data_IF_687001568760
#
_entry.id   IF_687001568760
#
_cell.length_a   1.000
_cell.length_b   1.000
_cell.length_c   1.000
_cell.angle_alpha   90.00
_cell.angle_beta   90.00
_cell.angle_gamma   90.00
#
_symmetry.space_group_name_H-M   'P 1'
#
loop_
_entity.id
_entity.type
_entity.pdbx_description
1 polymer ?
#
# COMPACT_ATOMS: atom_id res chain seq x y z
N UNK A 1 -31.23 17.28 14.31
CA UNK A 1 -30.31 16.14 14.62
C UNK A 1 -29.47 16.71 15.35
N UNK A 2 -29.07 15.68 16.20
CA UNK A 2 -27.65 15.55 16.75
C UNK A 2 -26.10 15.68 15.64
N UNK A 3 -25.57 16.13 15.90
CA UNK A 3 -24.02 16.03 15.79
C UNK A 3 -23.77 15.04 15.72
N UNK A 4 -23.47 14.19 16.15
CA UNK A 4 -23.58 12.94 16.51
C UNK A 4 -23.84 12.22 15.20
N UNK A 5 -24.80 12.18 15.06
CA UNK A 5 -25.97 11.39 14.05
C UNK A 5 -25.51 11.64 12.90
N UNK A 6 -24.98 13.59 13.01
CA UNK A 6 -24.69 13.84 11.30
C UNK A 6 -23.17 13.45 10.89
N UNK A 7 -22.46 13.48 11.89
CA UNK A 7 -20.78 12.90 11.99
C UNK A 7 -20.89 11.75 11.54
N UNK A 8 -21.55 10.70 12.14
CA UNK A 8 -21.80 9.09 12.09
C UNK A 8 -21.83 8.99 10.89
N UNK A 9 -22.95 9.78 9.64
CA UNK A 9 -23.39 9.32 8.51
C UNK A 9 -22.70 9.52 7.40
N UNK A 10 -21.63 10.91 7.73
CA UNK A 10 -20.61 11.30 7.08
C UNK A 10 -19.96 10.17 7.01
N UNK A 11 -19.40 9.56 8.33
CA UNK A 11 -18.18 8.61 8.22
C UNK A 11 -18.70 7.62 7.58
N UNK A 12 -19.45 7.07 7.92
CA UNK A 12 -19.91 5.94 7.10
C UNK A 12 -19.98 6.27 5.50
N UNK A 13 -20.95 7.29 5.12
CA UNK A 13 -21.08 7.59 3.47
C UNK A 13 -19.55 7.81 2.95
N UNK A 14 -18.83 8.40 3.52
CA UNK A 14 -17.53 8.51 2.82
C UNK A 14 -16.69 7.66 2.51
N UNK A 15 -16.68 6.14 3.73
CA UNK A 15 -15.89 5.04 3.12
C UNK A 15 -14.56 5.25 3.12
N UNK A 16 -13.70 6.62 3.59
CA UNK A 16 -12.58 7.20 3.49
C UNK A 16 -12.14 7.99 4.32
N UNK A 17 -11.32 8.44 4.97
CA UNK A 17 -10.74 9.11 6.11
C UNK A 17 -10.89 10.66 5.44
N UNK A 18 -12.05 11.43 6.31
CA UNK A 18 -12.50 12.62 6.55
C UNK A 18 -11.71 13.55 7.34
N UNK A 19 -11.54 15.03 6.84
CA UNK A 19 -10.41 15.62 8.07
C UNK A 19 -11.26 16.30 8.76
N UNK A 20 -10.52 16.94 10.15
CA UNK A 20 -11.53 17.50 10.94
C UNK A 20 -12.12 18.60 10.27
N UNK A 21 -11.46 19.08 9.37
CA UNK A 21 -11.69 20.81 8.56
C UNK A 21 -13.08 20.03 8.03
N UNK A 22 -13.36 19.66 7.01
CA UNK A 22 -14.37 18.82 6.25
C UNK A 22 -15.25 18.82 7.24
N UNK A 23 -15.56 17.60 8.47
CA UNK A 23 -16.68 17.54 9.13
C UNK A 23 -17.29 18.69 10.16
N UNK A 24 -16.14 19.92 10.19
CA UNK A 24 -16.13 21.07 11.08
C UNK A 24 -16.80 21.77 9.68
N UNK A 25 -17.37 22.07 8.95
CA UNK A 25 -17.94 22.96 7.71
C UNK A 25 -19.15 22.50 7.65
N UNK A 26 -19.12 20.62 7.91
CA UNK A 26 -20.46 20.69 7.65
C UNK A 26 -21.50 20.45 8.44
N UNK A 27 -21.10 20.42 9.87
CA UNK A 27 -22.01 20.96 11.37
C UNK A 27 -21.49 22.01 11.64
N UNK A 28 -21.72 23.15 10.53
CA UNK A 28 -21.34 24.28 10.80
C UNK A 28 -20.48 25.37 12.07
N UNK A 29 -19.69 24.52 12.58
CA UNK A 29 -18.66 24.32 13.68
C UNK A 29 -17.22 24.88 13.44
N UNK A 30 -16.61 25.11 14.68
CA UNK A 30 -15.22 25.55 14.87
C UNK A 30 -14.23 24.16 14.90
N UNK A 31 -13.65 23.58 14.56
CA UNK A 31 -13.08 22.45 14.40
C UNK A 31 -12.42 22.05 15.79
N UNK A 32 -12.02 23.01 16.38
CA UNK A 32 -12.17 22.88 18.15
C UNK A 32 -13.43 21.72 18.98
N UNK A 33 -14.32 22.80 18.46
CA UNK A 33 -15.96 22.37 19.01
C UNK A 33 -15.95 20.83 18.19
N UNK A 34 -15.10 20.41 17.75
CA UNK A 34 -15.91 19.16 16.85
C UNK A 34 -15.35 18.00 17.53
N UNK A 35 -13.95 17.95 17.50
CA UNK A 35 -13.55 16.90 18.23
C UNK A 35 -13.29 16.29 19.19
N UNK A 36 -14.24 17.07 20.26
CA UNK A 36 -14.70 16.49 21.28
C UNK A 36 -16.07 15.64 21.61
N UNK A 37 -16.27 16.19 20.11
CA UNK A 37 -18.08 15.35 19.46
C UNK A 37 -17.62 13.94 18.86
N UNK A 38 -16.68 14.05 17.94
CA UNK A 38 -15.77 12.90 17.31
C UNK A 38 -15.06 11.82 18.64
N UNK A 39 -14.60 12.10 19.52
CA UNK A 39 -13.95 11.20 20.31
C UNK A 39 -15.04 11.17 21.27
N UNK A 40 -15.65 11.45 21.57
CA UNK A 40 -16.95 10.83 22.51
C UNK A 40 -17.97 9.90 21.51
N UNK A 41 -17.94 10.07 20.47
CA UNK A 41 -18.61 8.82 19.33
C UNK A 41 -17.47 7.77 19.22
N UNK A 42 -16.12 8.06 18.91
CA UNK A 42 -15.39 7.27 19.03
C UNK A 42 -15.17 6.40 20.08
N UNK A 43 -15.27 6.65 21.39
CA UNK A 43 -15.59 5.74 22.85
C UNK A 43 -16.95 5.18 22.74
N UNK A 44 -18.10 5.53 22.04
CA UNK A 44 -18.88 4.96 21.96
C UNK A 44 -19.15 3.43 21.35
N UNK A 45 -18.49 3.54 20.15
CA UNK A 45 -17.91 2.79 19.01
C UNK A 45 -17.39 1.45 19.48
N UNK A 46 -16.03 2.02 20.23
CA UNK A 46 -15.24 1.14 20.97
C UNK A 46 -15.98 0.64 22.23
N UNK A 47 -16.84 1.02 22.99
CA UNK A 47 -17.51 0.34 24.55
C UNK A 47 -18.75 -0.46 23.57
N UNK A 48 -19.19 -0.33 22.59
CA UNK A 48 -20.74 -1.12 21.64
C UNK A 48 -20.20 -1.95 21.32
N UNK A 49 -20.92 -3.58 21.61
CA UNK A 49 -20.71 -4.79 20.67
C UNK A 49 -21.35 -4.44 19.31
N UNK A 50 -20.32 -3.31 18.37
CA UNK A 50 -20.33 -3.36 17.17
C UNK A 50 -19.26 -3.56 16.40
N UNK A 51 -19.62 -4.17 15.45
CA UNK A 51 -18.65 -4.84 13.81
C UNK A 51 -17.72 -3.82 13.84
N UNK A 52 -18.36 -2.40 14.11
CA UNK A 52 -17.57 -1.22 13.73
C UNK A 52 -16.77 -0.50 13.87
N UNK A 53 -15.45 0.49 14.23
CA UNK A 53 -15.07 1.50 14.82
C UNK A 53 -14.70 2.51 14.29
N UNK A 54 -14.45 3.81 15.20
CA UNK A 54 -13.80 5.04 14.29
C UNK A 54 -12.45 5.32 14.80
N UNK A 55 -11.69 5.23 14.11
CA UNK A 55 -9.80 5.82 14.45
C UNK A 55 -10.09 6.93 13.77
N UNK A 56 -8.61 7.90 14.53
CA UNK A 56 -8.28 8.78 14.28
C UNK A 56 -6.68 8.59 13.34
N UNK A 57 -6.76 8.89 12.78
CA UNK A 57 -5.17 9.11 11.66
C UNK A 57 -4.75 10.29 11.63
N UNK A 58 -4.10 10.68 12.82
CA UNK A 58 -3.73 12.33 12.73
C UNK A 58 -4.48 13.27 12.39
N UNK A 59 -5.95 13.42 12.66
CA UNK A 59 -6.55 14.46 12.86
C UNK A 59 -7.58 14.16 11.40
N UNK A 60 -7.89 13.12 11.07
CA UNK A 60 -8.54 12.25 10.04
C UNK A 60 -8.99 11.23 10.45
N UNK A 61 -10.76 11.02 10.35
CA UNK A 61 -11.63 10.43 11.05
C UNK A 61 -12.03 9.57 9.98
N UNK A 62 -12.26 8.38 10.43
CA UNK A 62 -12.43 6.97 9.47
C UNK A 62 -13.27 5.74 10.27
N UNK A 63 -14.58 5.98 9.64
CA UNK A 63 -15.60 4.52 10.15
C UNK A 63 -15.13 3.15 9.28
N UNK A 64 -14.39 2.39 9.96
CA UNK A 64 -13.75 1.07 9.58
C UNK A 64 -14.73 -0.53 10.46
N UNK A 65 -14.46 -1.64 9.81
CA UNK A 65 -14.80 -2.38 10.50
C UNK A 65 -13.39 -2.66 11.65
N UNK A 66 -14.00 -3.37 12.63
CA UNK A 66 -12.80 -4.03 13.56
C UNK A 66 -11.85 -5.12 12.77
N UNK A 67 -10.28 -5.33 13.25
CA UNK A 67 -9.58 -5.91 12.50
C UNK A 67 -10.06 -7.02 13.02
N UNK A 68 -10.60 -7.68 13.81
CA UNK A 68 -11.29 -8.91 14.55
C UNK A 68 -12.01 -9.56 13.53
N UNK A 69 -12.84 -8.88 12.75
CA UNK A 69 -13.86 -9.37 11.77
C UNK A 69 -13.46 -9.46 9.76
N UNK A 70 -12.13 -8.75 9.92
CA UNK A 70 -11.40 -8.27 8.21
C UNK A 70 -11.63 -9.98 7.49
N UNK A 71 -10.92 -10.82 8.11
CA UNK A 71 -11.01 -11.86 7.83
C UNK A 71 -12.34 -12.75 6.83
N UNK A 72 -13.37 -12.72 7.94
CA UNK A 72 -14.77 -13.30 7.73
C UNK A 72 -15.79 -11.89 6.86
N UNK A 73 -14.80 -11.10 6.46
CA UNK A 73 -15.73 -10.34 5.46
C UNK A 73 -15.05 -9.84 4.21
N UNK A 74 -14.02 -10.19 4.41
CA UNK A 74 -13.05 -9.89 3.08
C UNK A 74 -13.80 -10.49 1.70
N UNK A 75 -14.66 -11.63 1.54
CA UNK A 75 -15.03 -12.37 0.47
C UNK A 75 -16.42 -11.61 -0.16
N UNK A 76 -16.73 -10.30 1.01
CA UNK A 76 -17.88 -9.16 0.56
C UNK A 76 -17.20 -7.83 0.63
N UNK A 77 -16.49 -7.42 1.20
CA UNK A 77 -15.53 -6.41 1.51
C UNK A 77 -15.53 -5.89 -0.27
N UNK A 78 -15.82 -4.52 -0.56
CA UNK A 78 -15.69 -4.17 -2.16
C UNK A 78 -13.92 -4.54 -2.45
N UNK A 79 -13.89 -4.73 -3.61
CA UNK A 79 -12.56 -5.69 -3.91
C UNK A 79 -11.39 -4.10 -4.43
N UNK A 80 -10.64 -4.79 -3.28
CA UNK A 80 -9.62 -3.64 -3.42
C UNK A 80 -8.50 -3.57 -4.60
N UNK A 81 -8.05 -3.14 -5.04
CA UNK A 81 -7.44 -2.99 -6.49
C UNK A 81 -6.62 -4.25 -6.89
N UNK A 82 -7.46 -5.04 -7.99
CA UNK A 82 -7.63 -6.23 -8.44
C UNK A 82 -5.80 -6.70 -8.45
N UNK A 83 -5.30 -7.91 -7.78
CA UNK A 83 -4.21 -8.40 -7.29
C UNK A 83 -3.19 -8.25 -8.68
N UNK A 84 -3.37 -7.97 -10.11
CA UNK A 84 -2.56 -7.51 -10.83
C UNK A 84 -2.34 -5.92 -10.99
N UNK A 85 -3.16 -5.04 -10.54
CA UNK A 85 -2.92 -3.74 -10.53
C UNK A 85 -2.40 -3.46 -9.13
N UNK A 86 -2.93 -3.91 -7.83
CA UNK A 86 -1.91 -3.85 -6.96
C UNK A 86 -0.59 -3.66 -6.74
N UNK A 87 0.05 -4.98 -7.57
CA UNK A 87 1.42 -5.99 -8.12
C UNK A 87 2.07 -4.72 -8.67
N UNK A 88 1.23 -3.96 -9.46
CA UNK A 88 1.99 -2.93 -10.01
C UNK A 88 2.20 -1.97 -9.52
N UNK A 89 1.42 -1.41 -8.89
CA UNK A 89 1.28 -0.02 -7.56
C UNK A 89 2.27 -0.85 -6.89
N UNK A 90 2.40 -1.77 -6.20
CA UNK A 90 4.09 -2.04 -5.07
C UNK A 90 4.95 -1.91 -5.69
N UNK A 91 5.13 -2.31 -6.85
CA UNK A 91 6.25 -2.49 -7.76
C UNK A 91 6.92 -0.78 -7.79
N UNK A 92 5.95 0.40 -8.35
CA UNK A 92 5.89 1.53 -8.23
C UNK A 92 5.91 2.38 -6.99
N UNK A 93 5.58 1.38 -6.06
CA UNK A 93 6.15 2.40 -4.49
C UNK A 93 7.25 2.33 -4.11
N UNK A 94 8.27 0.30 -4.59
CA UNK A 94 8.99 0.61 -4.28
C UNK A 94 10.40 0.38 -5.05
N UNK A 95 9.98 1.09 -6.12
CA UNK A 95 11.18 1.60 -7.29
C UNK A 95 10.84 2.91 -7.28
N UNK A 96 10.26 4.30 -6.59
CA UNK A 96 10.30 4.75 -6.81
C UNK A 96 11.27 6.03 -6.69
N UNK A 97 11.48 7.31 -7.23
CA UNK A 97 10.83 7.46 -8.79
C UNK A 97 11.24 6.30 -10.09
N UNK A 98 9.94 5.34 -10.72
CA UNK A 98 10.79 4.37 -11.48
C UNK A 98 10.01 4.99 -12.85
N UNK A 99 10.90 4.92 -13.78
CA UNK A 99 10.44 4.54 -15.14
C UNK A 99 9.84 3.88 -15.73
N UNK A 100 8.47 4.22 -16.30
CA UNK A 100 8.07 3.94 -16.58
C UNK A 100 8.08 2.38 -17.66
N UNK A 101 8.88 2.69 -18.81
CA UNK A 101 9.37 1.76 -19.60
C UNK A 101 10.16 0.49 -18.78
N UNK A 102 11.38 0.35 -17.63
CA UNK A 102 11.86 -0.19 -16.89
C UNK A 102 10.92 -1.21 -16.20
N UNK A 103 9.62 -0.24 -15.82
CA UNK A 103 8.50 -1.09 -15.13
C UNK A 103 7.66 -1.77 -16.31
N UNK A 104 7.58 -1.88 -17.19
CA UNK A 104 6.99 -2.48 -18.71
C UNK A 104 7.83 -3.85 -18.65
N UNK A 105 9.18 -3.51 -18.67
CA UNK A 105 10.30 -4.12 -18.93
C UNK A 105 10.25 -5.97 -18.13
N UNK A 106 10.01 -5.02 -16.61
CA UNK A 106 10.39 -5.59 -15.45
C UNK A 106 8.53 -6.90 -15.82
N UNK A 107 7.72 -6.33 -16.12
CA UNK A 107 6.09 -7.23 -15.95
C UNK A 107 5.19 -7.14 -17.04
N UNK A 108 5.85 -6.49 -17.84
CA UNK A 108 4.85 -6.31 -19.67
C UNK A 108 4.05 -5.95 -19.35
N UNK A 109 3.71 -6.06 -21.08
CA UNK A 109 2.63 -4.55 -21.31
C UNK A 109 1.65 -4.10 -20.70
N UNK A 110 1.03 -5.24 -19.87
CA UNK A 110 -0.32 -5.23 -19.04
C UNK A 110 -0.39 -3.81 -18.12
N UNK A 111 1.36 -3.70 -18.01
CA UNK A 111 1.59 -1.87 -16.86
C UNK A 111 1.09 -1.05 -17.73
N UNK A 112 0.92 -0.82 -18.77
CA UNK A 112 -0.22 0.52 -19.54
C UNK A 112 -1.25 0.55 -19.27
N UNK A 113 -2.47 -0.49 -18.89
CA UNK A 113 -3.21 -0.35 -18.66
C UNK A 113 -3.24 -0.15 -16.67
N UNK A 114 -2.40 -0.73 -16.24
CA UNK A 114 -2.91 -0.27 -14.87
C UNK A 114 -1.84 0.52 -14.40
N UNK A 115 -1.28 1.28 -14.79
CA UNK A 115 -0.83 2.87 -14.93
C UNK A 115 -1.81 4.03 -15.35
N UNK A 116 -2.33 3.51 -16.00
CA UNK A 116 -3.84 4.47 -16.36
C UNK A 116 -5.00 4.47 -15.68
N UNK A 117 -5.19 3.06 -14.99
CA UNK A 117 -6.07 2.75 -13.81
C UNK A 117 -5.94 3.59 -12.53
N UNK A 118 -4.41 3.21 -12.28
CA UNK A 118 -3.92 3.92 -10.74
C UNK A 118 -4.09 5.41 -10.61
N UNK A 119 -3.32 6.10 -12.04
CA UNK A 119 -3.45 7.12 -12.48
C UNK A 119 -4.84 8.48 -12.31
N UNK A 120 -5.59 7.01 -12.65
CA UNK A 120 -7.42 7.78 -12.58
C UNK A 120 -7.30 7.56 -11.26
N UNK A 121 -7.32 6.45 -10.75
CA UNK A 121 -7.46 6.63 -8.92
C UNK A 121 -6.56 7.45 -8.17
N UNK A 122 -5.77 8.24 -8.77
CA UNK A 122 -4.68 9.07 -8.29
C UNK A 122 -4.10 8.17 -7.18
N UNK A 123 -3.56 7.26 -7.37
CA UNK A 123 -2.57 6.53 -6.18
C UNK A 123 -1.10 6.87 -6.91
N UNK A 124 -0.86 7.11 -8.27
CA UNK A 124 0.10 7.34 -8.56
C UNK A 124 0.03 8.80 -9.49
N UNK A 125 1.31 9.81 -9.39
CA UNK A 125 1.68 10.61 -10.29
C UNK A 125 2.65 10.05 -11.25
N UNK A 126 2.29 10.35 -12.99
CA UNK A 126 3.45 9.98 -13.71
C UNK A 126 3.61 11.49 -14.54
N UNK A 127 4.82 11.93 -14.74
CA UNK A 127 5.64 12.95 -15.05
C UNK A 127 6.25 12.69 -16.32
N UNK A 128 6.23 13.51 -17.64
CA UNK A 128 7.03 13.59 -18.54
C UNK A 128 8.47 13.10 -18.07
N UNK A 129 8.91 12.30 -19.09
CA UNK A 129 10.72 12.00 -18.81
C UNK A 129 11.45 11.54 -19.82
N UNK A 130 11.51 12.43 -20.95
CA UNK A 130 11.83 12.21 -22.43
C UNK A 130 11.07 11.35 -23.22
N UNK A 131 10.95 10.16 -24.16
CA UNK A 131 10.17 9.81 -24.58
C UNK A 131 9.08 8.29 -23.48
N UNK A 132 9.08 8.73 -22.51
CA UNK A 132 8.26 8.09 -21.45
C UNK A 132 7.71 8.92 -20.25
N UNK A 133 7.62 8.13 -19.31
CA UNK A 133 6.97 8.97 -18.00
C UNK A 133 8.19 8.43 -16.85
N UNK A 134 7.81 9.26 -15.78
CA UNK A 134 8.29 8.72 -14.04
C UNK A 134 7.21 8.81 -13.39
N UNK A 135 7.39 7.64 -13.06
CA UNK A 135 6.19 7.59 -11.78
C UNK A 135 6.28 7.53 -10.12
N UNK A 136 5.74 8.10 -9.49
CA UNK A 136 5.89 7.94 -8.09
C UNK A 136 4.85 7.89 -7.49
N UNK A 137 4.54 7.69 -6.09
CA UNK A 137 3.18 7.67 -5.30
C UNK A 137 2.70 9.22 -4.89
N UNK A 138 1.45 9.12 -4.90
CA UNK A 138 0.96 10.46 -4.27
C UNK A 138 0.77 10.32 -2.59
N UNK A 139 0.11 11.20 -2.07
CA UNK A 139 -0.01 10.99 -0.29
C UNK A 139 -1.60 10.51 -0.70
N UNK A 140 -2.03 10.11 -1.19
CA UNK A 140 -3.74 9.66 -1.60
C UNK A 140 -3.19 7.76 -1.30
N UNK A 141 -1.96 7.65 -1.34
CA UNK A 141 -1.31 6.31 -1.35
C UNK A 141 -1.04 6.08 0.49
N UNK A 142 -0.03 6.56 0.75
CA UNK A 142 -0.06 7.18 2.21
C UNK A 142 -1.22 6.96 3.16
N UNK A 143 -2.31 8.08 2.95
CA UNK A 143 -3.42 7.58 3.46
C UNK A 143 -4.20 6.43 2.98
N UNK A 144 -4.20 5.76 2.35
CA UNK A 144 -5.09 4.41 1.79
C UNK A 144 -4.49 3.39 3.02
N UNK A 145 -2.91 3.08 2.62
CA UNK A 145 -2.05 2.33 3.50
C UNK A 145 -1.90 2.46 5.01
N UNK A 146 -2.54 3.10 5.47
CA UNK A 146 -2.12 4.19 6.59
C UNK A 146 -0.38 4.11 7.05
N UNK A 147 -0.24 4.93 6.02
CA UNK A 147 1.00 5.03 5.78
C UNK A 147 1.20 7.07 6.85
N UNK A 148 2.64 7.12 7.78
CA UNK A 148 2.65 8.17 8.68
C UNK A 148 2.86 9.20 6.91
N UNK A 149 3.40 9.09 6.54
CA UNK A 149 4.30 9.69 5.40
C UNK A 149 4.61 9.47 3.93
N UNK A 150 4.09 10.21 2.98
CA UNK A 150 4.35 9.76 1.76
C UNK A 150 6.04 9.71 1.04
N UNK A 151 6.94 9.45 2.18
CA UNK A 151 8.47 9.36 1.78
C UNK A 151 8.71 8.13 1.49
N UNK A 152 9.63 8.25 0.12
CA UNK A 152 10.09 6.98 -0.96
C UNK A 152 10.87 5.86 0.44
N UNK A 153 11.42 6.25 1.58
CA UNK A 153 12.09 5.60 2.32
C UNK A 153 11.13 4.97 3.24
N UNK A 154 10.25 5.35 3.89
CA UNK A 154 9.53 5.20 4.79
C UNK A 154 8.20 4.20 4.16
N UNK A 155 7.65 4.54 2.77
CA UNK A 155 7.03 3.41 2.11
C UNK A 155 7.65 2.33 2.16
N UNK A 156 9.06 1.69 1.68
CA UNK A 156 10.34 1.28 0.96
C UNK A 156 10.28 0.41 2.25
N UNK A 157 10.17 0.76 3.71
CA UNK A 157 10.34 0.16 4.77
C UNK A 157 9.49 -0.65 4.92
N UNK A 158 8.77 -0.22 4.93
CA UNK A 158 7.01 -0.53 5.20
C UNK A 158 6.74 -1.72 4.76
N UNK A 159 6.71 -1.55 3.25
CA UNK A 159 6.76 -2.50 2.07
C UNK A 159 7.59 -4.13 2.48
N UNK A 160 8.84 -3.73 3.03
CA UNK A 160 9.78 -5.05 3.35
C UNK A 160 9.07 -5.47 4.20
N UNK A 161 9.11 -4.86 5.30
CA UNK A 161 8.42 -5.07 6.83
C UNK A 161 7.07 -5.92 6.06
N UNK A 162 6.25 -5.65 5.68
CA UNK A 162 4.59 -6.61 5.08
C UNK A 162 5.15 -7.91 4.34
N UNK A 163 6.21 -7.49 3.72
CA UNK A 163 6.67 -8.75 3.29
C UNK A 163 7.20 -9.98 3.54
N UNK A 164 7.64 -9.64 4.85
CA UNK A 164 8.75 -10.44 5.56
C UNK A 164 7.93 -11.27 6.33
N UNK A 165 6.64 -10.44 7.18
CA UNK A 165 5.09 -10.61 7.85
C UNK A 165 5.02 -12.18 6.64
N UNK A 166 4.48 -11.75 5.62
CA UNK A 166 3.92 -12.81 4.62
C UNK A 166 4.13 -14.06 3.83
N UNK A 167 5.71 -13.51 3.89
CA UNK A 167 6.50 -14.61 2.78
C UNK A 167 8.21 -15.08 3.13
N UNK A 168 8.58 -14.44 3.94
CA UNK A 168 9.88 -14.57 4.23
C UNK A 168 10.95 -13.89 3.45
N UNK A 169 12.01 -13.83 3.20
CA UNK A 169 13.30 -12.91 2.55
C UNK A 169 13.08 -13.62 1.08
N UNK A 170 13.02 -15.02 0.80
CA UNK A 170 12.53 -15.57 -0.44
C UNK A 170 11.65 -14.98 -1.39
N UNK A 171 10.77 -15.14 -1.08
CA UNK A 171 9.03 -14.47 -1.57
C UNK A 171 9.24 -12.78 -2.04
N UNK A 172 10.19 -12.24 -1.34
CA UNK A 172 10.73 -10.98 -1.00
C UNK A 172 11.30 -11.02 -2.48
N UNK A 173 12.82 -11.48 -3.01
CA UNK A 173 13.67 -11.65 -3.91
C UNK A 173 12.72 -12.14 -5.25
N UNK A 174 12.12 -12.56 -5.04
CA UNK A 174 11.06 -13.48 -6.35
C UNK A 174 9.80 -12.40 -6.79
N UNK A 175 9.68 -11.43 -5.53
CA UNK A 175 8.33 -10.45 -6.35
C UNK A 175 8.76 -9.34 -7.12
N UNK A 176 10.56 -8.90 -6.20
CA UNK A 176 11.01 -7.70 -6.88
C UNK A 176 11.70 -7.94 -8.31
N UNK A 177 11.58 -9.29 -9.07
CA UNK A 177 12.07 -9.70 -10.03
C UNK A 177 13.19 -9.97 -10.43
N UNK A 178 14.22 -10.14 -9.47
CA UNK A 178 15.55 -10.53 -8.92
C UNK A 178 15.83 -11.96 -9.81
N UNK A 179 16.11 -11.87 -10.71
CA UNK A 179 16.70 -12.61 -11.57
C UNK A 179 17.91 -13.45 -10.60
N UNK A 180 17.78 -14.49 -9.60
CA UNK A 180 19.24 -15.17 -9.57
C UNK A 180 19.21 -16.28 -10.13
N UNK A 181 20.37 -16.15 -10.70
CA UNK A 181 20.88 -17.20 -11.80
C UNK A 181 21.53 -18.12 -10.52
N UNK A 182 21.26 -19.12 -10.15
CA UNK A 182 22.04 -20.54 -9.74
C UNK A 182 23.05 -21.39 -10.20
N UNK A 183 24.09 -21.47 -9.76
CA UNK A 183 25.11 -22.01 -9.88
C UNK A 183 25.34 -23.27 -9.45
N UNK A 184 25.92 -24.29 -9.58
CA UNK A 184 26.42 -25.27 -9.10
C UNK A 184 27.99 -24.83 -8.21
N UNK A 185 28.15 -25.21 -7.22
CA UNK A 185 29.53 -24.38 -6.50
C UNK A 185 30.52 -24.76 -7.66
N UNK A 186 30.58 -25.78 -8.05
CA UNK A 186 31.86 -25.41 -9.77
C UNK A 186 32.08 -25.22 -10.25
N UNK A 187 31.01 -23.64 -10.56
CA UNK A 187 31.09 -22.87 -11.13
C UNK A 187 31.75 -21.50 -10.81
N UNK A 188 31.62 -21.38 -9.35
CA UNK A 188 31.69 -20.54 -8.66
C UNK A 188 32.91 -19.23 -9.46
N UNK A 189 34.23 -19.71 -9.50
CA UNK A 189 34.80 -18.74 -10.36
C UNK A 189 34.98 -18.76 -11.60
N UNK A 190 34.76 -18.93 -12.46
CA UNK A 190 33.45 -18.43 -13.62
C UNK A 190 32.47 -17.56 -13.17
N UNK A 191 31.76 -17.80 -12.68
CA UNK A 191 30.96 -16.67 -12.87
C UNK A 191 31.65 -15.31 -11.88
N UNK A 192 32.67 -15.70 -10.80
CA UNK A 192 33.72 -14.80 -10.52
C UNK A 192 33.90 -13.93 -11.63
N UNK A 193 34.65 -14.26 -12.72
CA UNK A 193 35.80 -14.16 -14.00
C UNK A 193 34.60 -13.31 -14.77
N UNK A 194 33.50 -13.37 -15.01
CA UNK A 194 32.41 -13.24 -15.39
C UNK A 194 31.93 -11.79 -15.11
N UNK A 195 32.24 -11.68 -13.63
CA UNK A 195 31.72 -10.21 -13.40
C UNK A 195 30.54 -10.39 -12.78
N UNK A 196 29.44 -11.60 -12.65
CA UNK A 196 28.41 -11.25 -12.34
C UNK A 196 28.39 -11.16 -10.91
N UNK A 197 27.28 -10.45 -10.42
CA UNK A 197 27.69 -10.00 -8.65
C UNK A 197 26.35 -10.69 -8.24
N UNK A 198 25.37 -11.26 -8.58
CA UNK A 198 23.61 -11.21 -8.10
C UNK A 198 23.27 -12.72 -8.43
N UNK A 199 24.30 -13.74 -7.82
CA UNK A 199 23.71 -15.44 -8.13
C UNK A 199 24.30 -16.04 -6.86
N UNK A 200 23.24 -17.19 -7.01
CA UNK A 200 23.00 -17.90 -5.70
C UNK A 200 24.10 -19.19 -6.32
N UNK A 201 24.73 -19.55 -5.13
CA UNK A 201 25.94 -21.26 -5.34
C UNK A 201 24.50 -22.80 -4.74
N UNK A 202 23.96 -23.19 -5.77
CA UNK A 202 23.14 -24.22 -5.51
C UNK A 202 23.78 -25.31 -5.79
N UNK A 203 23.74 -26.43 -4.70
CA UNK A 203 23.81 -27.50 -4.91
C UNK A 203 23.26 -28.83 -5.58
N UNK A 204 23.66 -29.01 -6.89
CA UNK A 204 22.23 -29.85 -8.08
C UNK A 204 21.83 -31.18 -7.46
N UNK A 205 22.17 -31.51 -6.15
CA UNK A 205 22.12 -33.04 -5.24
C UNK A 205 21.37 -32.81 -4.34
N UNK A 206 21.25 -31.71 -3.72
CA UNK A 206 20.39 -31.20 -2.55
C UNK A 206 20.14 -29.69 -2.77
N UNK A 207 18.62 -29.28 -3.71
CA UNK A 207 18.46 -28.13 -4.00
C UNK A 207 17.70 -27.44 -3.01
N UNK A 208 17.75 -28.06 -1.59
CA UNK A 208 16.81 -27.65 -0.62
C UNK A 208 17.77 -26.71 0.81
N UNK A 209 19.35 -27.01 0.77
CA UNK A 209 19.91 -26.40 1.66
C UNK A 209 20.57 -25.23 1.11
N UNK A 210 21.17 -24.23 2.18
CA UNK A 210 21.12 -23.13 1.88
C UNK A 210 21.98 -22.51 0.87
#
# INVERSE_FOLDING_TARGET
>A
MSEREIIEAILFAAGEAVDTQTLAKIINRSAKNVTPVIQSLMEEYSTRESGMEIIDLGGRYVMQVKPKYTDLISPIAPKELKAPILRTLSMVAYHQPVVQSELVDMRGNSVYDHIRELKDRGFIEAVPHGRTKLLQTTPLFADYFGLDRNEPECIKKKIVELSRQQSGKEGLDRWLGRKFIGFTPMYRSLVDLCGIKDYRTINAYDPTEE
#
